data_IF_667617039302
#
_entry.id   IF_667617039302
#
_cell.length_a   1.000
_cell.length_b   1.000
_cell.length_c   1.000
_cell.angle_alpha   90.00
_cell.angle_beta   90.00
_cell.angle_gamma   90.00
#
_symmetry.space_group_name_H-M   'P 1'
#
loop_
_entity.id
_entity.type
_entity.pdbx_description
1 polymer ?
#
# COMPACT_ATOMS: atom_id res chain seq x y z
N UNK A 1 -21.18 25.58 -14.91
CA UNK A 1 -20.91 25.21 -14.02
C UNK A 1 -19.87 24.62 -13.39
N UNK A 2 -19.05 24.52 -12.04
CA UNK A 2 -18.03 24.33 -12.32
C UNK A 2 -17.29 22.60 -11.62
N UNK A 3 -17.24 21.95 -12.68
CA UNK A 3 -17.05 20.58 -12.36
C UNK A 3 -16.21 20.21 -11.39
N UNK A 4 -16.94 19.38 -10.17
CA UNK A 4 -16.43 18.52 -9.06
C UNK A 4 -14.86 17.64 -9.28
N UNK A 5 -14.01 18.15 -8.22
CA UNK A 5 -12.74 17.64 -8.05
C UNK A 5 -13.26 16.67 -6.94
N UNK A 6 -12.49 15.39 -7.62
CA UNK A 6 -12.22 14.61 -5.90
C UNK A 6 -10.93 13.99 -5.92
N UNK A 7 -10.22 14.24 -4.86
CA UNK A 7 -9.04 13.71 -4.37
C UNK A 7 -9.15 12.60 -3.53
N UNK A 8 -8.52 11.03 -3.65
CA UNK A 8 -8.69 10.26 -2.46
C UNK A 8 -7.26 10.05 -2.12
N UNK A 9 -6.94 10.20 -1.16
CA UNK A 9 -5.58 9.75 -0.40
C UNK A 9 -6.11 8.61 0.27
N UNK A 10 -4.98 7.23 0.08
CA UNK A 10 -5.10 6.28 0.66
C UNK A 10 -3.73 5.48 1.34
N UNK A 11 -4.29 4.78 2.22
CA UNK A 11 -2.76 3.97 2.84
C UNK A 11 -2.74 2.41 3.44
N UNK A 12 -2.27 2.32 4.37
CA UNK A 12 -1.80 0.44 4.27
C UNK A 12 -3.40 -0.15 4.65
N UNK A 13 -4.27 0.53 5.40
CA UNK A 13 -5.58 -0.01 5.89
C UNK A 13 -6.41 -0.56 4.78
N UNK A 14 -6.17 0.33 3.60
CA UNK A 14 -7.39 -0.10 2.32
C UNK A 14 -6.51 -1.39 2.06
N UNK A 15 -5.43 -1.76 2.19
CA UNK A 15 -5.09 -3.85 1.49
C UNK A 15 -4.90 -4.54 2.71
N UNK A 16 -5.22 -4.20 4.28
CA UNK A 16 -5.60 -5.64 4.98
C UNK A 16 -6.57 -5.69 4.72
N UNK A 17 -7.72 -6.26 4.52
CA UNK A 17 -8.79 -7.26 3.78
C UNK A 17 -7.76 -7.90 2.76
N UNK A 18 -6.73 -7.12 1.73
CA UNK A 18 -6.31 -8.16 1.08
C UNK A 18 -5.33 -9.20 1.35
N UNK A 19 -5.06 -8.88 2.97
CA UNK A 19 -4.07 -10.10 3.72
C UNK A 19 -2.69 -9.24 3.61
N UNK A 20 -2.72 -8.07 3.57
CA UNK A 20 -1.29 -7.36 3.88
C UNK A 20 -1.57 -6.43 5.20
N UNK A 21 -0.39 -7.28 6.52
CA UNK A 21 -0.81 -6.79 7.24
C UNK A 21 -0.06 -5.09 7.57
N UNK A 22 -1.03 -4.19 8.03
CA UNK A 22 -0.49 -2.83 8.46
C UNK A 22 0.61 -2.64 9.59
N UNK A 23 0.79 -1.55 9.50
CA UNK A 23 2.00 -1.00 10.42
C UNK A 23 1.28 -0.71 11.83
N UNK A 24 0.36 -0.35 11.92
CA UNK A 24 -0.25 0.08 12.79
C UNK A 24 -0.52 -0.53 14.00
N UNK A 25 -1.13 -2.08 13.74
CA UNK A 25 -2.02 -2.35 14.43
C UNK A 25 -0.95 -3.64 15.61
N UNK A 26 0.26 -3.98 15.67
CA UNK A 26 1.21 -4.55 15.53
C UNK A 26 2.00 -3.91 16.90
N UNK A 27 1.31 -3.14 17.87
CA UNK A 27 2.33 -2.58 18.59
C UNK A 27 3.64 -1.73 18.42
N UNK A 28 3.37 -0.87 17.03
CA UNK A 28 4.67 -0.89 16.22
C UNK A 28 5.36 -1.84 15.93
N UNK A 29 5.17 -2.83 15.64
CA UNK A 29 6.05 -3.73 14.86
C UNK A 29 5.22 -3.98 13.18
N UNK A 30 6.09 -3.62 12.61
CA UNK A 30 5.84 -4.22 11.00
C UNK A 30 6.48 -5.78 10.60
N UNK A 31 5.48 -6.98 10.45
CA UNK A 31 6.12 -8.02 10.29
C UNK A 31 6.84 -8.56 11.11
N UNK A 32 6.62 -8.13 13.15
CA UNK A 32 7.83 -8.65 14.27
C UNK A 32 8.83 -7.57 13.86
N UNK A 33 9.22 -6.58 12.98
CA UNK A 33 10.20 -5.71 13.00
C UNK A 33 9.78 -4.66 13.32
N UNK A 34 10.89 -3.63 14.17
CA UNK A 34 10.54 -2.14 14.45
C UNK A 34 10.97 -1.36 13.19
N UNK A 35 10.27 -0.45 13.00
CA UNK A 35 10.70 -0.03 11.28
C UNK A 35 11.51 0.60 11.68
N UNK A 36 12.14 1.02 12.18
CA UNK A 36 13.68 1.84 12.49
C UNK A 36 14.99 0.54 11.70
N UNK A 37 14.49 -0.47 12.39
CA UNK A 37 15.66 -1.07 12.04
C UNK A 37 15.35 -1.65 10.48
N UNK A 38 14.49 -1.21 9.56
CA UNK A 38 13.85 -2.07 8.35
C UNK A 38 13.94 -0.92 7.48
N UNK A 39 13.13 0.43 7.69
CA UNK A 39 12.96 1.42 6.69
C UNK A 39 13.40 2.53 6.79
N UNK A 40 14.66 2.57 6.79
CA UNK A 40 15.47 3.77 7.52
C UNK A 40 16.85 3.33 6.28
N UNK A 41 17.48 4.63 5.90
CA UNK A 41 18.60 4.90 5.26
C UNK A 41 19.86 4.08 5.55
N UNK A 42 19.82 4.50 7.49
CA UNK A 42 20.82 4.05 8.47
C UNK A 42 20.90 2.13 8.63
N UNK A 43 19.11 2.09 8.91
CA UNK A 43 19.00 0.66 8.71
C UNK A 43 19.83 -0.11 7.32
N UNK A 44 20.21 0.46 6.07
CA UNK A 44 20.15 0.15 5.34
C UNK A 44 22.21 -0.39 5.31
N UNK A 45 22.44 0.64 5.89
CA UNK A 45 23.87 0.93 5.79
C UNK A 45 24.27 0.32 7.26
N UNK A 46 23.35 -0.23 7.81
CA UNK A 46 24.40 -0.86 8.68
C UNK A 46 23.69 -2.57 8.76
N UNK A 47 22.58 -2.86 8.30
CA UNK A 47 22.43 -4.42 7.52
C UNK A 47 21.35 -4.32 6.76
N UNK A 48 21.99 -4.03 5.63
CA UNK A 48 21.70 -4.40 4.41
C UNK A 48 20.85 -6.12 4.43
N UNK A 49 21.28 -6.66 4.68
CA UNK A 49 20.88 -8.34 4.37
C UNK A 49 19.62 -8.28 5.00
N UNK A 50 19.56 -7.39 6.00
CA UNK A 50 18.37 -8.04 6.48
C UNK A 50 16.53 -6.70 6.35
N UNK A 51 17.64 -6.04 5.89
CA UNK A 51 16.45 -4.56 5.14
C UNK A 51 16.05 -5.79 3.69
N UNK A 52 16.84 -6.30 3.39
CA UNK A 52 16.62 -6.75 1.81
C UNK A 52 15.98 -8.09 2.09
N UNK A 53 15.88 -8.92 2.88
CA UNK A 53 15.06 -10.06 3.48
C UNK A 53 13.84 -9.98 3.46
N UNK A 54 13.89 -8.51 4.74
CA UNK A 54 12.63 -7.71 4.81
C UNK A 54 11.95 -7.48 4.03
N UNK A 55 12.15 -6.57 3.11
CA UNK A 55 11.20 -6.21 1.61
C UNK A 55 11.64 -7.38 0.73
N UNK A 56 12.48 -8.43 0.09
CA UNK A 56 11.67 -9.45 -0.09
C UNK A 56 10.64 -10.46 0.12
N UNK A 57 10.78 -10.50 1.37
CA UNK A 57 9.47 -11.21 1.83
C UNK A 57 7.96 -10.39 1.38
N UNK A 58 7.87 -9.08 1.59
CA UNK A 58 7.02 -8.38 1.19
C UNK A 58 6.45 -8.84 -0.51
N UNK A 59 7.85 -8.55 -1.05
CA UNK A 59 8.01 -8.61 -2.74
C UNK A 59 7.42 -10.05 -2.92
N UNK A 60 7.49 -11.28 -2.45
CA UNK A 60 6.90 -12.41 -2.43
C UNK A 60 5.55 -12.69 -1.80
N UNK A 61 5.24 -11.45 -0.90
CA UNK A 61 3.62 -11.85 -0.58
C UNK A 61 2.67 -11.18 -1.65
N UNK A 62 3.14 -10.27 -2.03
CA UNK A 62 2.42 -9.36 -2.92
C UNK A 62 2.06 -10.45 -4.18
N UNK A 63 2.73 -11.44 -4.52
CA UNK A 63 2.13 -12.87 -5.51
C UNK A 63 0.45 -13.50 -5.21
N UNK A 64 0.47 -13.07 -3.73
CA UNK A 64 -0.49 -14.16 -3.02
C UNK A 64 -1.54 -13.55 -2.71
N UNK A 65 -1.92 -12.15 -2.93
CA UNK A 65 -2.58 -11.63 -2.75
C UNK A 65 -3.64 -10.69 -3.72
N UNK A 66 -4.90 -10.42 -4.03
CA UNK A 66 -5.22 -9.75 -4.76
C UNK A 66 -6.28 -8.60 -4.60
N UNK A 67 -6.50 -7.61 -5.43
CA UNK A 67 -7.20 -6.41 -4.82
C UNK A 67 -8.77 -6.83 -4.32
N UNK A 68 -8.82 -6.39 -2.75
CA UNK A 68 -10.12 -6.28 -2.19
C UNK A 68 -11.65 -5.45 -2.95
N UNK A 69 -12.54 -5.58 -2.39
CA UNK A 69 -13.96 -4.76 -3.00
C UNK A 69 -13.59 -3.30 -2.72
N UNK A 70 -12.59 -2.50 -2.01
CA UNK A 70 -12.06 -1.13 -1.78
C UNK A 70 -11.63 -0.51 -3.38
N UNK A 71 -10.50 -1.18 -3.67
CA UNK A 71 -10.06 -1.01 -4.98
C UNK A 71 -10.71 -1.35 -6.26
N UNK A 72 -10.96 -2.23 -5.80
CA UNK A 72 -12.28 -2.04 -7.40
C UNK A 72 -13.29 -0.95 -7.23
N UNK A 73 -13.79 -0.67 -6.17
CA UNK A 73 -14.48 0.61 -5.91
C UNK A 73 -14.13 2.03 -6.37
N UNK A 74 -12.47 2.05 -6.05
CA UNK A 74 -11.93 3.37 -6.77
C UNK A 74 -11.75 3.57 -7.88
N UNK A 75 -11.69 2.27 -8.63
CA UNK A 75 -11.01 2.12 -9.91
C UNK A 75 -12.60 3.02 -10.51
N UNK A 76 -13.89 1.98 -9.93
CA UNK A 76 -15.42 2.17 -10.72
C UNK A 76 -15.95 4.17 -10.35
N UNK A 77 -15.18 4.31 -9.10
CA UNK A 77 -15.37 6.11 -8.93
C UNK A 77 -14.54 6.99 -9.88
N UNK A 78 -13.16 6.64 -10.12
CA UNK A 78 -12.56 7.08 -10.92
C UNK A 78 -13.29 6.98 -12.70
N UNK A 79 -13.64 6.17 -12.88
CA UNK A 79 -14.38 6.35 -14.47
C UNK A 79 -15.52 7.25 -14.08
N UNK A 80 -16.54 7.33 -13.21
CA UNK A 80 -17.59 8.09 -13.12
C UNK A 80 -17.27 9.13 -12.84
N UNK A 81 -16.17 9.79 -12.38
CA UNK A 81 -15.67 11.16 -11.89
C UNK A 81 -14.57 12.19 -13.16
N UNK A 82 -15.15 12.79 -13.45
CA UNK A 82 -14.42 13.64 -14.29
C UNK A 82 -13.27 14.03 -14.36
N UNK A 83 -13.13 14.30 -13.00
CA UNK A 83 -11.59 14.85 -12.58
C UNK A 83 -11.35 14.13 -10.84
N UNK A 84 -10.54 13.32 -11.40
CA UNK A 84 -10.40 12.48 -9.83
C UNK A 84 -9.29 12.10 -9.98
N UNK A 85 -8.47 11.98 -8.80
CA UNK A 85 -7.09 11.95 -8.97
C UNK A 85 -6.75 10.65 -7.46
N UNK A 86 -6.17 9.50 -7.61
CA UNK A 86 -6.36 8.55 -6.53
C UNK A 86 -4.51 9.18 -6.10
N UNK A 87 -4.32 9.22 -4.74
CA UNK A 87 -2.76 8.92 -4.16
C UNK A 87 -2.97 7.95 -3.44
N UNK A 88 -2.02 7.17 -3.27
CA UNK A 88 -1.56 6.26 -2.36
C UNK A 88 -0.18 6.40 -1.69
N UNK A 89 -0.17 6.23 -0.47
CA UNK A 89 0.87 6.24 0.65
C UNK A 89 1.92 4.35 0.75
N UNK A 90 0.40 3.85 0.20
CA UNK A 90 1.45 2.36 -0.39
C UNK A 90 2.00 1.58 -1.24
N UNK A 91 2.86 0.86 -1.31
CA UNK A 91 4.01 0.09 -2.08
C UNK A 91 3.20 -0.91 -2.76
N UNK A 92 2.34 -1.94 -2.79
CA UNK A 92 1.61 -2.30 -3.30
C UNK A 92 1.10 -1.93 -4.45
N UNK A 93 0.74 -2.56 -5.53
CA UNK A 93 0.25 -2.36 -7.14
C UNK A 93 -1.52 -3.05 -6.74
N UNK A 94 -2.27 -2.85 -5.91
CA UNK A 94 -3.26 -3.45 -5.83
C UNK A 94 -4.36 -2.41 -6.56
N UNK A 95 -4.21 -1.57 -6.20
CA UNK A 95 -4.83 -0.32 -7.55
C UNK A 95 -4.98 -0.48 -8.87
N UNK A 96 -4.07 -0.90 -8.70
CA UNK A 96 -3.50 -0.89 -10.68
C UNK A 96 -4.05 -2.03 -10.82
N UNK A 97 -3.96 -3.14 -10.04
CA UNK A 97 -4.37 -4.87 -10.23
C UNK A 97 -6.09 -4.47 -10.30
N UNK A 98 -6.79 -3.90 -9.26
CA UNK A 98 -7.77 -3.47 -8.89
C UNK A 98 -8.48 -2.45 -9.83
N UNK A 99 -7.58 -1.94 -10.84
CA UNK A 99 -8.38 -1.13 -12.41
C UNK A 99 -8.48 -0.08 -12.12
N UNK A 100 -7.47 1.07 -11.07
CA UNK A 100 -7.55 2.64 -11.17
C UNK A 100 -6.26 2.75 -12.51
N UNK A 101 -5.90 4.20 -13.03
CA UNK A 101 -5.31 4.42 -14.16
C UNK A 101 -4.69 5.71 -13.67
#
# INVERSE_FOLDING_TARGET
>A
MRTKRVVVLTGAGISAESGIRTFRDNDGLWENHRIEDVATPQAWAADPDTVWRFYQARRRQLKEVEPNPAHRALATLQQSVPSFLLSTQNVDDLHERGGST
#
